data_IF_453767626002
#
_entry.id   IF_453767626002
#
_cell.length_a   1.000
_cell.length_b   1.000
_cell.length_c   1.000
_cell.angle_alpha   90.00
_cell.angle_beta   90.00
_cell.angle_gamma   90.00
#
_symmetry.space_group_name_H-M   'P 1'
#
loop_
_entity.id
_entity.type
_entity.pdbx_description
1 polymer ?
#
# COMPACT_ATOMS: atom_id res chain seq x y z
N UNK A 1 -0.72 17.58 -5.73
CA UNK A 1 -1.48 16.15 -6.60
C UNK A 1 -1.40 15.54 -5.39
N UNK A 2 -3.20 14.92 -6.21
CA UNK A 2 -3.86 13.79 -5.34
C UNK A 2 -3.41 12.70 -5.27
N UNK A 3 -2.85 11.55 -4.11
CA UNK A 3 -2.58 10.34 -4.74
C UNK A 3 -3.96 9.76 -4.25
N UNK A 4 -4.48 8.53 -5.13
CA UNK A 4 -5.00 7.76 -5.08
C UNK A 4 -4.69 6.49 -4.62
N UNK A 5 -5.03 5.84 -2.91
CA UNK A 5 -4.45 4.71 -2.82
C UNK A 5 -5.85 3.52 -2.72
N UNK A 6 -5.18 2.60 -3.20
CA UNK A 6 -5.46 1.02 -2.71
C UNK A 6 -5.16 0.25 -1.87
N UNK A 7 -5.55 -0.29 -0.75
CA UNK A 7 -4.68 -0.90 0.51
C UNK A 7 -5.33 -2.45 0.01
N UNK A 8 -4.26 -3.34 -0.50
CA UNK A 8 -3.96 -4.58 -0.32
C UNK A 8 -3.50 -5.43 1.06
N UNK A 9 -4.59 -5.67 1.74
CA UNK A 9 -4.95 -6.21 3.12
C UNK A 9 -5.29 -5.20 3.98
N UNK A 10 -5.69 -5.71 5.07
CA UNK A 10 -6.41 -4.40 5.68
C UNK A 10 -6.44 -5.01 7.59
N UNK A 11 -5.20 -5.07 7.62
CA UNK A 11 -4.68 -6.06 8.99
C UNK A 11 -4.29 -4.41 10.14
N UNK A 12 -4.10 -5.02 10.85
CA UNK A 12 -2.86 -3.66 11.63
C UNK A 12 -2.31 -3.08 11.19
N UNK A 13 -1.32 -2.86 10.28
CA UNK A 13 -0.57 -2.16 9.16
C UNK A 13 -1.24 -1.40 8.74
N UNK A 14 -2.65 -2.03 7.77
CA UNK A 14 -3.54 -1.35 7.08
C UNK A 14 -4.46 -0.11 7.60
N UNK A 15 -5.03 -0.60 8.66
CA UNK A 15 -5.50 0.28 9.63
C UNK A 15 -4.79 1.17 9.83
N UNK A 16 -3.88 1.12 10.93
CA UNK A 16 -2.97 1.73 11.57
C UNK A 16 -2.32 2.80 10.48
N UNK A 17 -2.18 2.68 9.20
CA UNK A 17 -1.93 3.60 8.03
C UNK A 17 -2.81 4.25 7.83
N UNK A 18 -4.21 4.08 7.81
CA UNK A 18 -5.75 4.48 7.66
C UNK A 18 -6.25 5.93 8.62
N UNK A 19 -5.74 5.37 10.26
CA UNK A 19 -5.87 6.07 11.46
C UNK A 19 -4.87 7.39 10.98
N UNK A 20 -3.33 7.33 10.44
CA UNK A 20 -2.25 8.46 10.67
C UNK A 20 -2.93 9.14 9.43
N UNK A 21 -3.47 8.39 8.19
CA UNK A 21 -3.84 9.68 7.01
C UNK A 21 -4.89 10.38 7.68
N UNK A 22 -6.26 9.90 8.28
CA UNK A 22 -6.88 10.15 8.68
C UNK A 22 -6.66 11.48 10.29
N UNK A 23 -5.98 11.00 10.94
CA UNK A 23 -5.60 11.82 12.19
C UNK A 23 -4.26 13.25 11.59
N UNK A 24 -3.85 12.78 10.77
CA UNK A 24 -2.79 13.52 10.28
C UNK A 24 -3.34 14.21 8.80
N UNK A 25 -4.45 14.27 8.55
CA UNK A 25 -4.75 14.67 7.00
C UNK A 25 -4.53 16.22 6.89
N UNK A 26 -4.66 17.34 7.74
CA UNK A 26 -4.62 18.67 7.70
C UNK A 26 -3.15 19.08 7.91
N UNK A 27 -2.45 18.46 8.59
CA UNK A 27 -1.07 18.99 9.01
C UNK A 27 -0.77 18.50 7.72
N UNK A 28 -0.65 17.32 7.43
CA UNK A 28 -0.02 16.27 5.83
C UNK A 28 -0.34 17.55 4.73
N UNK A 29 -1.22 17.99 4.46
CA UNK A 29 -1.93 19.08 3.54
C UNK A 29 -1.19 20.45 3.52
N UNK A 30 -1.35 20.81 5.01
CA UNK A 30 -0.89 22.15 5.31
C UNK A 30 0.95 22.50 4.82
N UNK A 31 1.95 21.49 6.04
CA UNK A 31 2.97 21.64 5.82
C UNK A 31 3.76 20.87 4.80
N UNK A 32 3.08 19.93 3.65
CA UNK A 32 3.68 19.04 2.53
C UNK A 32 3.17 19.56 1.70
N UNK A 33 1.96 19.98 1.49
CA UNK A 33 1.22 19.98 -0.04
C UNK A 33 0.44 18.44 0.02
N UNK A 34 0.62 17.47 1.08
CA UNK A 34 0.30 16.30 0.61
C UNK A 34 -0.92 16.06 0.94
N UNK A 35 -1.85 15.64 -0.49
CA UNK A 35 -3.12 14.78 -0.40
C UNK A 35 -3.40 13.23 -0.77
N UNK A 36 -3.94 12.65 0.35
CA UNK A 36 -4.08 11.42 -0.76
C UNK A 36 -5.35 10.70 -0.23
N UNK A 37 -5.95 9.93 -1.16
CA UNK A 37 -7.60 9.65 -1.01
C UNK A 37 -7.34 7.96 -1.14
N UNK A 38 -8.39 7.06 0.28
CA UNK A 38 -8.58 5.62 -0.38
C UNK A 38 -9.62 5.59 -1.02
N UNK A 39 -9.30 5.00 -2.46
CA UNK A 39 -10.46 4.44 -2.99
C UNK A 39 -10.60 3.69 -3.00
N UNK A 40 -10.02 2.44 -2.55
CA UNK A 40 -10.01 0.72 -2.59
C UNK A 40 -9.02 0.40 -1.29
N UNK A 41 -10.23 -0.85 -0.85
CA UNK A 41 -9.22 -1.83 0.20
C UNK A 41 -9.82 -2.91 -0.50
N UNK A 42 -9.02 -4.22 -0.29
CA UNK A 42 -9.28 -5.56 -0.42
C UNK A 42 -8.58 -6.77 0.33
N UNK A 43 -9.31 -7.27 1.06
CA UNK A 43 -8.85 -7.66 2.21
C UNK A 43 -9.34 -9.10 2.25
N UNK A 44 -8.52 -10.60 2.20
CA UNK A 44 -9.49 -11.88 2.43
C UNK A 44 -10.12 -11.99 3.09
N UNK A 45 -10.35 -11.54 4.15
CA UNK A 45 -10.91 -11.95 5.36
C UNK A 45 -11.96 -10.79 6.02
N UNK A 46 -11.84 -9.52 5.41
CA UNK A 46 -12.70 -8.53 5.48
C UNK A 46 -13.99 -8.13 4.58
N UNK A 47 -13.14 -8.74 2.95
CA UNK A 47 -13.98 -8.23 1.94
C UNK A 47 -13.20 -7.16 1.44
N UNK A 48 -14.32 -6.38 0.08
CA UNK A 48 -13.44 -5.13 -0.55
C UNK A 48 -14.80 -4.20 -0.82
N UNK A 49 -14.33 -2.94 -0.83
CA UNK A 49 -14.83 -1.95 -1.55
C UNK A 49 -14.16 -1.47 -2.14
N UNK A 50 -14.53 -0.66 -3.40
CA UNK A 50 -14.00 0.64 -4.19
C UNK A 50 -14.94 1.25 -4.54
N UNK A 51 -14.64 2.95 -4.34
CA UNK A 51 -15.42 3.93 -5.09
C UNK A 51 -14.21 4.80 -5.48
N UNK A 52 -14.34 5.37 -7.00
CA UNK A 52 -13.58 6.08 -7.89
C UNK A 52 -12.99 7.23 -6.90
N UNK A 53 -14.00 8.15 -6.52
CA UNK A 53 -14.12 9.14 -5.56
C UNK A 53 -13.74 9.22 -4.29
N UNK A 54 -13.39 7.96 -3.90
CA UNK A 54 -12.13 7.98 -2.26
C UNK A 54 -14.34 6.91 -1.39
N UNK A 55 -13.61 6.59 -0.31
CA UNK A 55 -13.89 5.87 0.82
C UNK A 55 -13.68 6.89 2.43
N UNK A 56 -15.16 6.34 2.41
CA UNK A 56 -14.70 7.48 4.04
C UNK A 56 -13.48 6.56 5.29
N UNK A 57 -12.75 6.74 5.15
CA UNK A 57 -11.60 6.52 6.16
C UNK A 57 -12.25 6.24 7.78
N UNK A 58 -12.88 6.95 8.31
CA UNK A 58 -13.46 6.39 9.36
C UNK A 58 -14.74 5.36 9.13
N UNK A 59 -15.42 5.31 8.63
CA UNK A 59 -16.10 4.62 8.09
C UNK A 59 -15.28 2.88 8.25
N UNK A 60 -14.85 3.11 7.01
CA UNK A 60 -14.00 1.86 6.98
C UNK A 60 -13.07 1.31 8.44
N UNK A 61 -12.39 2.11 9.05
CA UNK A 61 -12.16 1.66 10.40
C UNK A 61 -13.08 1.19 11.31
N UNK A 62 -14.44 2.01 11.25
CA UNK A 62 -15.61 1.64 12.33
C UNK A 62 -16.14 -0.20 12.08
N UNK A 63 -16.07 -0.01 10.61
CA UNK A 63 -16.96 -1.42 9.75
C UNK A 63 -15.95 -2.43 10.61
N UNK A 64 -14.63 -2.21 10.61
CA UNK A 64 -13.37 -3.39 10.57
C UNK A 64 -13.82 -3.53 12.09
N UNK A 65 -13.70 -2.44 12.96
CA UNK A 65 -14.05 -2.95 14.72
C UNK A 65 -15.00 -3.11 15.40
N UNK A 66 -15.88 -3.22 14.16
CA UNK A 66 -17.69 -3.79 14.49
C UNK A 66 -17.51 -5.27 14.31
N UNK A 67 -16.82 -5.81 13.69
CA UNK A 67 -16.71 -7.07 12.44
C UNK A 67 -17.11 -7.37 11.62
N UNK A 68 -17.89 -5.67 10.80
CA UNK A 68 -18.62 -5.49 9.31
C UNK A 68 -17.68 -6.20 8.26
N UNK A 69 -18.11 -6.75 7.28
CA UNK A 69 -17.19 -7.03 5.81
C UNK A 69 -17.30 -5.73 5.47
N UNK A 70 -16.25 -4.76 4.96
CA UNK A 70 -15.91 -4.17 4.06
C UNK A 70 -17.29 -4.13 2.75
N UNK A 71 -17.01 -5.55 2.46
CA UNK A 71 -18.28 -5.83 1.08
C UNK A 71 -19.77 -5.24 1.40
N UNK A 72 -19.74 -4.83 3.13
CA UNK A 72 -21.46 -4.51 3.25
C UNK A 72 -21.15 -2.68 3.38
N UNK A 73 -20.19 -1.91 2.51
CA UNK A 73 -19.94 -0.81 2.75
C UNK A 73 -20.98 0.05 1.47
N UNK A 74 -22.14 0.70 2.67
CA UNK A 74 -22.81 1.33 1.96
C UNK A 74 -22.07 2.91 0.78
N UNK A 75 -22.20 2.98 -0.16
CA UNK A 75 -21.91 4.22 -1.02
C UNK A 75 -20.77 3.46 -1.59
N UNK A 76 -20.28 2.20 -1.59
CA UNK A 76 -19.25 1.36 -2.72
C UNK A 76 -20.14 1.54 -3.87
N UNK A 77 -19.08 1.94 -5.14
CA UNK A 77 -19.46 1.58 -6.44
C UNK A 77 -19.10 0.21 -6.70
N UNK A 78 -18.39 -0.74 -6.07
CA UNK A 78 -18.20 -1.77 -6.20
C UNK A 78 -17.65 -2.68 -4.95
N UNK A 79 -18.26 -3.25 -4.90
CA UNK A 79 -17.29 -4.58 -3.73
C UNK A 79 -17.02 -6.04 -4.19
N UNK A 80 -16.70 -6.45 -3.78
CA UNK A 80 -15.90 -8.06 -3.88
C UNK A 80 -15.04 -8.38 -4.75
N UNK A 81 -14.72 -7.06 -4.73
CA UNK A 81 -13.19 -7.67 -5.94
C UNK A 81 -12.05 -8.17 -5.20
N UNK A 82 -11.54 -9.10 -5.50
CA UNK A 82 -9.86 -9.52 -4.64
C UNK A 82 -8.84 -8.49 -5.10
N UNK A 83 -7.99 -9.17 -4.46
CA UNK A 83 -6.36 -8.08 -4.68
C UNK A 83 -6.35 -7.80 -5.95
N UNK A 84 -5.96 -8.62 -6.72
CA UNK A 84 -5.59 -8.72 -8.37
C UNK A 84 -6.49 -7.86 -8.99
N UNK A 85 -8.11 -8.03 -9.53
CA UNK A 85 -8.80 -7.05 -9.92
C UNK A 85 -8.74 -5.87 -8.92
N UNK A 86 -8.85 -5.88 -7.64
CA UNK A 86 -8.83 -4.29 -6.84
C UNK A 86 -7.27 -3.66 -7.72
N UNK A 87 -6.11 -3.71 -7.98
CA UNK A 87 -4.79 -3.68 -8.19
C UNK A 87 -5.39 -3.07 -9.53
N UNK A 88 -6.05 -3.81 -10.76
CA UNK A 88 -6.19 -4.38 -12.42
C UNK A 88 -7.13 -2.64 -12.66
N UNK A 89 -8.41 -2.99 -11.87
CA UNK A 89 -9.55 -2.38 -12.32
C UNK A 89 -9.59 -0.70 -11.20
N UNK A 90 -9.13 -0.29 -10.11
CA UNK A 90 -9.37 0.60 -9.57
C UNK A 90 -9.13 1.78 -9.87
N UNK A 91 -9.42 2.98 -10.18
CA UNK A 91 -8.72 4.23 -10.48
C UNK A 91 -7.41 4.89 -9.63
N UNK A 92 -6.77 3.87 -8.20
CA UNK A 92 -5.83 4.32 -7.33
C UNK A 92 -4.41 4.40 -8.78
N UNK A 93 -3.41 5.08 -8.17
CA UNK A 93 -2.11 5.59 -9.20
C UNK A 93 -0.95 4.77 -7.93
N UNK A 94 -1.41 4.59 -6.94
CA UNK A 94 -0.42 3.75 -5.56
C UNK A 94 -1.19 2.51 -4.77
N UNK A 95 -0.39 1.63 -5.30
CA UNK A 95 -0.76 0.44 -4.47
C UNK A 95 -0.06 0.07 -2.68
N UNK A 96 -0.83 0.26 -1.97
CA UNK A 96 0.00 0.10 -0.60
C UNK A 96 -0.14 -1.87 -0.28
N UNK A 97 0.61 -2.41 0.12
CA UNK A 97 1.18 -3.50 -0.18
C UNK A 97 1.00 -4.08 1.62
N UNK A 98 0.27 -4.51 1.90
CA UNK A 98 0.02 -4.63 3.02
C UNK A 98 -0.31 -6.16 3.53
N UNK A 99 -0.55 -6.76 3.10
CA UNK A 99 -1.09 -8.53 3.14
C UNK A 99 0.06 -9.36 4.33
N UNK A 100 -0.67 -10.37 4.03
CA UNK A 100 0.07 -11.29 5.33
C UNK A 100 1.59 -11.71 4.26
N UNK A 101 2.55 -11.99 5.22
CA UNK A 101 3.88 -12.28 4.79
C UNK A 101 3.75 -13.99 4.57
N UNK A 102 4.27 -14.57 3.22
CA UNK A 102 4.75 -15.70 3.04
C UNK A 102 6.76 -15.50 2.90
N UNK A 103 7.39 -15.62 3.88
CA UNK A 103 8.54 -15.49 3.65
C UNK A 103 9.47 -16.63 2.66
N UNK A 104 8.31 -17.79 2.82
CA UNK A 104 9.12 -19.33 1.70
C UNK A 104 9.20 -18.86 0.27
N UNK A 105 7.62 -18.63 0.07
CA UNK A 105 7.29 -18.20 -1.62
C UNK A 105 7.42 -16.80 -1.72
N UNK A 106 7.33 -15.49 -1.25
CA UNK A 106 6.75 -14.65 -1.20
C UNK A 106 5.58 -13.99 -1.98
N UNK A 107 4.54 -15.32 -2.32
CA UNK A 107 3.31 -14.70 -2.85
C UNK A 107 2.37 -14.79 -1.73
N UNK A 108 1.26 -14.27 -1.92
CA UNK A 108 0.94 -13.27 -3.14
C UNK A 108 1.37 -12.11 -3.14
N UNK A 109 2.13 -11.69 -2.44
CA UNK A 109 2.58 -10.52 -2.56
C UNK A 109 3.25 -10.04 -3.77
N UNK A 110 4.57 -10.85 -3.98
CA UNK A 110 5.12 -10.86 -5.75
C UNK A 110 3.99 -10.65 -6.28
N UNK A 111 2.84 -11.36 -6.56
CA UNK A 111 2.13 -11.36 -7.90
C UNK A 111 1.62 -9.98 -7.98
N UNK A 112 0.69 -9.39 -6.49
CA UNK A 112 0.53 -8.23 -6.29
C UNK A 112 1.44 -7.20 -6.92
N UNK A 113 2.78 -6.60 -6.41
CA UNK A 113 3.80 -6.19 -6.87
C UNK A 113 3.84 -6.32 -8.29
N UNK A 114 4.11 -7.28 -8.69
CA UNK A 114 4.41 -6.83 -10.36
C UNK A 114 2.91 -6.68 -11.00
N UNK A 115 2.15 -7.17 -10.67
CA UNK A 115 0.71 -7.10 -11.07
C UNK A 115 0.83 -5.16 -11.20
N UNK A 116 0.89 -4.19 -9.82
CA UNK A 116 0.44 -3.12 -9.63
C UNK A 116 1.96 -2.60 -10.74
N UNK A 117 2.60 -2.30 -10.60
CA UNK A 117 4.18 -2.27 -11.26
C UNK A 117 3.82 -2.05 -12.89
N UNK A 118 3.47 -3.32 -13.37
CA UNK A 118 2.62 -3.55 -14.90
C UNK A 118 1.90 -3.14 -15.27
N UNK A 119 0.94 -2.45 -14.48
CA UNK A 119 -0.41 -1.57 -14.44
C UNK A 119 0.07 0.34 -14.38
N UNK A 120 1.60 0.39 -13.75
CA UNK A 120 2.22 1.50 -14.00
C UNK A 120 1.04 2.31 -12.63
N UNK A 121 1.17 1.57 -11.69
CA UNK A 121 0.94 2.35 -10.54
C UNK A 121 2.04 2.16 -9.23
N UNK A 122 2.35 3.39 -8.90
CA UNK A 122 3.32 2.82 -7.86
C UNK A 122 3.22 2.11 -6.88
N UNK A 123 4.05 1.33 -6.02
CA UNK A 123 3.95 0.69 -4.75
C UNK A 123 5.09 0.47 -3.41
N UNK A 124 3.84 0.83 -2.40
CA UNK A 124 4.75 1.02 -1.17
C UNK A 124 4.44 0.05 -0.07
N UNK A 125 5.58 -0.66 0.25
CA UNK A 125 4.94 -2.36 1.12
C UNK A 125 5.66 -2.73 2.46
N UNK A 126 5.11 -3.01 3.35
CA UNK A 126 5.53 -3.56 4.53
C UNK A 126 5.95 -5.00 4.56
N UNK A 127 5.79 -5.77 3.67
CA UNK A 127 5.90 -7.12 3.34
C UNK A 127 7.14 -7.75 2.89
N UNK A 128 7.63 -8.62 3.97
CA UNK A 128 9.66 -8.90 3.67
C UNK A 128 9.54 -9.89 2.87
N UNK A 129 8.62 -10.77 2.20
CA UNK A 129 8.93 -12.06 1.33
C UNK A 129 9.29 -11.72 -0.08
N UNK A 130 8.51 -10.53 -1.26
CA UNK A 130 8.77 -9.91 -2.05
C UNK A 130 10.24 -9.20 -2.11
N UNK A 131 10.67 -8.75 -1.01
CA UNK A 131 11.73 -7.69 -0.76
C UNK A 131 13.03 -8.62 -0.72
N UNK A 132 12.80 -9.32 0.15
CA UNK A 132 13.65 -10.79 0.31
C UNK A 132 14.06 -11.60 -0.49
N UNK A 133 13.50 -11.95 -1.79
CA UNK A 133 13.45 -12.99 -2.66
C UNK A 133 13.10 -12.70 -4.31
N UNK A 134 12.83 -11.31 -4.19
CA UNK A 134 12.83 -10.69 -5.37
C UNK A 134 12.95 -9.02 -5.90
N UNK A 135 13.67 -8.11 -4.59
CA UNK A 135 13.71 -6.87 -4.76
C UNK A 135 14.62 -6.54 -5.74
N UNK A 136 14.97 -6.93 -6.84
CA UNK A 136 16.44 -6.84 -7.56
C UNK A 136 14.62 -6.74 -8.97
N UNK A 137 14.55 -7.35 -9.15
CA UNK A 137 13.62 -8.03 -10.26
C UNK A 137 12.46 -6.94 -10.17
N UNK A 138 11.60 -6.61 -9.03
CA UNK A 138 10.70 -5.26 -8.73
C UNK A 138 11.50 -4.52 -9.14
N UNK A 139 12.42 -3.90 -8.85
CA UNK A 139 13.05 -2.64 -9.05
C UNK A 139 13.22 -2.17 -10.42
N UNK A 140 14.01 -3.30 -11.07
CA UNK A 140 14.10 -3.16 -12.08
C UNK A 140 12.34 -3.14 -13.09
N UNK A 141 11.66 -3.61 -12.87
CA UNK A 141 10.40 -3.49 -13.32
C UNK A 141 9.23 -2.43 -12.85
N UNK A 142 9.97 -1.83 -12.14
CA UNK A 142 9.12 -0.47 -11.25
C UNK A 142 10.10 0.81 -12.31
N UNK A 143 11.24 0.25 -12.69
CA UNK A 143 11.99 1.57 -13.60
C UNK A 143 11.07 1.37 -14.91
N UNK A 144 11.24 0.20 -15.85
CA UNK A 144 10.72 0.00 -16.89
C UNK A 144 9.62 0.67 -17.01
N UNK A 145 8.65 0.47 -15.46
CA UNK A 145 7.28 0.95 -15.99
C UNK A 145 7.29 2.62 -15.42
N UNK A 146 7.66 3.64 -15.24
CA UNK A 146 8.26 4.89 -15.08
C UNK A 146 7.34 4.95 -13.70
N UNK A 147 7.62 3.81 -12.85
CA UNK A 147 7.00 3.82 -11.24
C UNK A 147 8.07 3.52 -10.32
N UNK A 148 7.57 3.86 -8.65
CA UNK A 148 8.20 3.40 -7.94
C UNK A 148 7.98 2.50 -7.12
N UNK A 149 8.90 1.79 -6.70
CA UNK A 149 8.99 0.76 -5.37
C UNK A 149 9.11 1.27 -3.96
N UNK A 150 8.75 1.57 -3.26
CA UNK A 150 9.24 1.85 -1.89
C UNK A 150 8.61 0.60 -0.46
N UNK A 151 9.88 0.44 -0.07
CA UNK A 151 9.64 -0.78 1.44
C UNK A 151 10.12 -0.65 2.29
N UNK A 152 9.83 0.96 2.93
CA UNK A 152 10.69 1.27 4.54
C UNK A 152 10.28 0.20 5.47
N UNK A 153 8.98 -0.38 5.37
CA UNK A 153 8.77 -0.82 6.70
C UNK A 153 8.80 -2.31 6.85
N UNK A 154 9.40 -2.77 5.38
CA UNK A 154 10.14 -3.97 5.54
C UNK A 154 11.15 -4.50 6.89
N UNK A 155 11.98 -3.14 7.02
CA UNK A 155 13.29 -3.45 7.84
C UNK A 155 13.13 -2.60 8.80
N UNK A 156 13.51 -2.88 10.20
CA UNK A 156 13.46 -2.20 11.38
C UNK A 156 12.21 -0.78 11.62
N UNK A 157 11.06 -1.44 11.12
CA UNK A 157 9.39 -1.26 11.50
C UNK A 157 9.08 -0.03 11.05
N UNK A 158 9.16 0.86 12.01
CA UNK A 158 8.98 2.54 12.12
C UNK A 158 10.40 3.06 11.58
N UNK A 159 11.73 2.59 11.86
CA UNK A 159 12.93 3.16 11.97
C UNK A 159 13.34 3.54 9.87
N UNK A 160 13.81 4.72 9.99
CA UNK A 160 13.95 5.09 9.05
C UNK A 160 15.60 4.64 8.01
N UNK A 161 15.25 2.93 7.59
CA UNK A 161 16.71 2.51 7.34
C UNK A 161 16.98 2.54 6.02
N UNK A 162 16.12 2.42 5.53
CA UNK A 162 16.21 2.40 3.64
C UNK A 162 16.11 3.54 3.43
N UNK A 163 15.63 4.30 3.80
CA UNK A 163 15.53 5.95 2.78
C UNK A 163 16.97 6.56 3.37
N UNK A 164 17.41 6.34 4.43
CA UNK A 164 18.77 6.90 5.11
C UNK A 164 19.79 5.94 4.06
N UNK A 165 20.09 5.19 3.80
CA UNK A 165 20.96 4.17 3.15
C UNK A 165 21.26 4.66 1.67
N UNK A 166 19.64 4.86 0.91
CA UNK A 166 19.64 5.10 -0.09
C UNK A 166 19.28 6.10 -0.81
N UNK A 167 19.02 7.33 0.19
CA UNK A 167 18.89 8.86 -0.19
C UNK A 167 20.06 9.72 0.94
N UNK A 168 19.51 9.50 2.07
CA UNK A 168 20.82 10.40 3.01
C UNK A 168 22.14 10.24 3.19
N UNK A 169 22.54 9.04 2.30
CA UNK A 169 23.97 8.91 2.79
C UNK A 169 24.38 7.74 1.22
N UNK A 170 23.91 8.19 0.27
CA UNK A 170 23.92 7.84 -1.33
C UNK A 170 25.48 7.64 -1.70
N UNK A 171 26.00 8.79 -1.30
CA UNK A 171 27.37 8.99 -1.78
C UNK A 171 27.86 8.73 -0.71
N UNK A 172 27.73 8.03 0.98
CA UNK A 172 28.64 7.83 1.56
C UNK A 172 29.54 5.89 1.34
N UNK A 173 29.32 5.61 0.24
CA UNK A 173 29.74 3.87 -0.17
C UNK A 173 29.81 3.16 1.21
N UNK A 174 28.81 3.23 1.53
CA UNK A 174 28.41 2.32 2.78
C UNK A 174 28.94 0.50 2.72
N UNK A 175 30.31 0.10 3.77
CA UNK A 175 30.67 -0.98 3.48
C UNK A 175 30.19 -2.28 4.94
N UNK A 176 29.84 -1.52 5.62
CA UNK A 176 28.94 -2.24 6.47
C UNK A 176 27.59 -1.81 7.14
N UNK A 177 26.76 -1.82 8.05
CA UNK A 177 25.75 -2.18 8.40
C UNK A 177 25.30 -2.68 10.11
#
# INVERSE_FOLDING_TARGET
MKLKLALIGFGVVGQGLVEILLEDQQKLKQQYGFECQVVAVSDKLKGSAYHPDGLDMAKLLEMVKNNQSLSDYEGAETTGWDSLTTIKKSNANTIVEVSWTDVQTGEPAITHVKTALTAGKHVTMTNKGPVALAAKELGELATQNNVMLKFEGTVMAGTAAINLCLNNLAGAGITEI
#
